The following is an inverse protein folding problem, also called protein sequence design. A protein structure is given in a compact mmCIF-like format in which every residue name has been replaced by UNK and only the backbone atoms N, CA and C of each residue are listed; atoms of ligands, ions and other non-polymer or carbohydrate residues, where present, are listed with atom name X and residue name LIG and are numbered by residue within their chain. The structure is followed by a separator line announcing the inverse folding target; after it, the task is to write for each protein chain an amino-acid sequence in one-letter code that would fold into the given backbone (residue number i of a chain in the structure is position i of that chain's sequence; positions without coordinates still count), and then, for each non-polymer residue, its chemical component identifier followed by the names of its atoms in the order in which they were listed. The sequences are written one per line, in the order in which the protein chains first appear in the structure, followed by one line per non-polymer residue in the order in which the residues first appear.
data_IF_789520214316
#
_entry.id   IF_789520214316
#
_cell.length_a   1.000
_cell.length_b   1.000
_cell.length_c   1.000
_cell.angle_alpha   90.00
_cell.angle_beta   90.00
_cell.angle_gamma   90.00
#
_symmetry.space_group_name_H-M   'P 1'
#
loop_
_entity.id
_entity.type
_entity.pdbx_description
1 polymer ?
#
# COMPACT_ATOMS: atom_id res chain seq x y z
N UNK A 1 12.96 -25.44 11.18
CA UNK A 1 11.76 -25.02 10.08
C UNK A 1 11.68 -23.30 11.03
N UNK A 2 12.57 -22.73 10.85
CA UNK A 2 12.59 -21.23 11.22
C UNK A 2 12.93 -20.34 10.20
N UNK A 3 12.25 -19.15 9.61
CA UNK A 3 12.40 -18.39 8.98
C UNK A 3 10.83 -17.78 9.56
N UNK A 4 11.62 -16.34 9.75
CA UNK A 4 12.01 -15.04 9.43
C UNK A 4 12.25 -14.06 10.53
N UNK A 5 13.28 -14.26 10.86
CA UNK A 5 13.77 -12.48 11.35
C UNK A 5 14.86 -12.05 10.75
N UNK A 6 14.66 -10.97 10.16
CA UNK A 6 15.70 -10.11 9.61
C UNK A 6 15.09 -8.90 9.64
N UNK A 7 16.70 -8.35 11.06
CA UNK A 7 16.30 -7.09 11.01
C UNK A 7 17.63 -6.94 11.58
N UNK A 8 18.79 -6.07 10.42
CA UNK A 8 19.78 -5.40 10.97
C UNK A 8 20.95 -5.80 10.51
N UNK A 9 22.01 -5.15 9.54
CA UNK A 9 22.57 -5.18 8.75
C UNK A 9 23.85 -5.95 7.77
N UNK A 10 23.34 -5.62 6.82
CA UNK A 10 24.17 -6.16 5.76
C UNK A 10 23.79 -5.10 4.66
N UNK A 11 24.68 -3.54 4.20
CA UNK A 11 24.75 -2.74 2.87
C UNK A 11 25.64 -1.96 3.01
N UNK A 12 26.69 -1.35 3.58
CA UNK A 12 27.35 -0.44 3.19
C UNK A 12 28.02 -0.77 1.84
N UNK A 13 27.18 -0.03 0.90
CA UNK A 13 27.63 0.16 -0.87
C UNK A 13 26.63 0.47 -1.64
N UNK A 14 26.83 2.01 -1.38
CA UNK A 14 26.50 2.51 -2.48
C UNK A 14 25.20 2.37 -3.40
N UNK A 15 24.49 3.81 -3.01
CA UNK A 15 23.05 4.14 -3.76
C UNK A 15 21.79 2.80 -3.87
N UNK A 16 20.77 3.22 -2.77
CA UNK A 16 19.34 2.84 -3.14
C UNK A 16 19.23 2.94 -1.25
N UNK A 17 18.85 4.01 -1.19
CA UNK A 17 18.04 4.55 0.23
C UNK A 17 17.03 5.53 -0.15
N UNK A 18 15.53 4.57 -0.25
CA UNK A 18 14.46 5.39 -0.22
C UNK A 18 13.44 4.76 -0.33
N UNK A 19 13.35 4.36 1.07
CA UNK A 19 12.03 3.80 1.70
C UNK A 19 10.88 4.02 1.47
N UNK A 20 9.69 3.65 1.53
CA UNK A 20 8.73 3.36 1.01
C UNK A 20 7.77 4.71 2.32
N UNK A 21 7.14 5.86 1.36
CA UNK A 21 5.70 6.73 1.48
C UNK A 21 5.09 7.08 0.72
N UNK A 22 3.47 7.09 1.46
CA UNK A 22 2.76 8.10 0.70
C UNK A 22 1.75 7.16 0.33
N UNK A 23 0.02 7.91 0.34
CA UNK A 23 -1.66 7.98 0.26
C UNK A 23 -2.23 7.89 -0.36
N UNK A 24 -3.03 7.46 -0.20
CA UNK A 24 -4.16 7.12 -1.54
C UNK A 24 -4.90 8.55 -1.13
N UNK A 25 -5.27 8.87 -2.72
CA UNK A 25 -6.61 10.12 -2.34
C UNK A 25 -7.25 9.46 -3.25
N UNK A 26 -8.58 9.68 -2.13
CA UNK A 26 -9.79 9.36 -2.80
C UNK A 26 -10.51 10.91 -2.52
N UNK A 27 -11.04 11.38 -4.03
CA UNK A 27 -11.66 12.44 -3.89
C UNK A 27 -12.68 12.43 -2.82
N UNK A 28 -12.65 13.02 -1.70
CA UNK A 28 -13.71 13.18 -0.45
C UNK A 28 -14.55 14.57 -0.55
N UNK A 29 -15.60 14.49 -0.98
CA UNK A 29 -16.23 15.44 -0.76
C UNK A 29 -16.46 16.11 0.85
N UNK A 30 -16.42 17.11 0.82
CA UNK A 30 -16.59 18.13 1.85
C UNK A 30 -17.99 17.85 3.05
N UNK A 31 -17.81 17.20 4.37
CA UNK A 31 -18.62 16.43 4.49
C UNK A 31 -19.66 17.73 5.58
N UNK A 32 -20.43 18.44 4.72
CA UNK A 32 -20.99 19.43 5.17
C UNK A 32 -21.59 19.01 7.14
N UNK A 33 -20.66 19.78 7.88
CA UNK A 33 -21.25 20.06 8.75
C UNK A 33 -21.67 18.18 9.93
N UNK A 34 -21.11 17.93 10.05
CA UNK A 34 -21.01 15.61 10.32
C UNK A 34 -19.66 15.55 11.20
N UNK A 35 -19.98 15.20 12.66
CA UNK A 35 -19.24 14.69 13.21
C UNK A 35 -18.92 13.33 12.81
N UNK A 36 -18.54 12.94 11.95
CA UNK A 36 -18.15 11.72 11.14
C UNK A 36 -16.66 12.16 10.36
N UNK A 37 -16.00 10.97 10.04
CA UNK A 37 -14.30 11.11 9.30
C UNK A 37 -14.27 10.07 8.61
N UNK A 38 -13.39 10.02 7.37
CA UNK A 38 -12.54 8.81 7.10
C UNK A 38 -11.04 9.33 7.64
N UNK A 39 -10.39 8.08 8.25
CA UNK A 39 -9.34 8.47 8.88
C UNK A 39 -8.71 7.58 8.19
N UNK A 40 -7.08 8.24 7.25
CA UNK A 40 -5.97 7.05 6.58
C UNK A 40 -4.87 7.45 7.56
N UNK A 41 -4.21 6.14 8.07
CA UNK A 41 -3.17 6.45 8.37
C UNK A 41 -2.04 6.89 7.54
N UNK A 42 -1.07 8.05 8.04
CA UNK A 42 0.08 8.57 7.08
C UNK A 42 1.35 7.43 8.25
N UNK A 43 1.92 6.37 7.67
CA UNK A 43 2.50 5.81 8.36
C UNK A 43 4.33 6.67 8.79
N UNK A 44 4.50 7.23 9.13
CA UNK A 44 5.79 8.26 9.27
C UNK A 44 6.42 7.50 10.14
N UNK A 45 7.78 7.14 10.05
CA UNK A 45 8.86 6.14 10.86
C UNK A 45 10.32 7.01 11.24
N UNK A 46 10.28 7.67 11.74
CA UNK A 46 11.55 8.76 11.97
C UNK A 46 12.71 8.06 12.35
N UNK A 47 13.48 7.82 11.21
CA UNK A 47 14.60 7.07 11.32
C UNK A 47 15.73 8.15 11.16
N UNK A 48 16.17 8.34 12.77
CA UNK A 48 16.93 9.68 12.70
C UNK A 48 18.29 8.31 12.93
N UNK A 49 18.47 8.67 11.67
CA UNK A 49 20.61 8.99 12.01
C UNK A 49 21.10 9.43 10.57
N UNK A 50 22.52 10.02 11.51
CA UNK A 50 23.48 10.69 10.52
C UNK A 50 23.08 12.11 9.29
N UNK A 51 22.89 13.39 10.52
CA UNK A 51 22.88 14.44 9.99
C UNK A 51 21.52 15.39 10.57
N UNK A 52 20.52 14.98 10.90
CA UNK A 52 18.95 15.47 11.39
C UNK A 52 18.51 16.08 10.67
N UNK A 53 19.13 17.18 9.68
CA UNK A 53 18.33 18.19 8.71
C UNK A 53 17.68 17.79 7.61
N UNK A 54 18.51 16.59 7.01
CA UNK A 54 17.96 16.40 5.80
C UNK A 54 16.52 15.27 6.12
N UNK A 55 16.33 14.35 6.84
CA UNK A 55 14.93 13.90 7.06
C UNK A 55 14.26 14.68 7.97
N UNK A 56 14.66 15.76 8.77
CA UNK A 56 13.22 16.80 9.30
C UNK A 56 12.86 17.39 8.07
N UNK A 57 13.63 18.03 6.53
CA UNK A 57 12.86 18.76 6.07
C UNK A 57 12.32 17.94 4.85
N UNK A 58 12.59 16.79 4.75
CA UNK A 58 11.40 15.93 3.57
C UNK A 58 10.57 15.65 4.42
N UNK A 59 10.71 15.82 5.37
CA UNK A 59 9.03 15.36 6.62
C UNK A 59 8.39 16.19 6.57
N UNK A 60 8.64 17.64 6.96
CA UNK A 60 7.63 18.98 7.14
C UNK A 60 7.46 19.08 5.49
N UNK A 61 7.82 18.95 4.49
CA UNK A 61 7.66 18.87 3.28
C UNK A 61 6.05 18.39 2.54
N UNK A 62 6.31 17.02 3.07
CA UNK A 62 5.41 16.14 3.06
C UNK A 62 4.01 16.46 3.94
N UNK A 63 4.83 16.78 5.22
CA UNK A 63 3.28 17.40 6.16
C UNK A 63 2.81 18.35 5.92
N UNK A 64 3.39 19.27 5.24
CA UNK A 64 2.83 20.36 4.24
C UNK A 64 1.77 19.98 3.16
N UNK A 65 2.39 18.87 2.32
CA UNK A 65 0.98 18.66 1.46
C UNK A 65 0.08 17.50 1.68
N UNK A 66 0.58 17.30 2.87
CA UNK A 66 -0.49 16.34 3.93
C UNK A 66 -1.39 17.41 4.18
N UNK A 67 -1.15 18.46 4.96
CA UNK A 67 -2.32 19.72 5.29
C UNK A 67 -3.51 20.32 4.24
N UNK A 68 -2.71 20.26 3.50
CA UNK A 68 -3.30 20.67 1.88
C UNK A 68 -4.38 19.63 1.66
N UNK A 69 -4.50 18.45 1.68
CA UNK A 69 -5.10 17.33 1.44
C UNK A 69 -6.09 16.76 2.49
N UNK A 70 -5.82 16.95 3.72
CA UNK A 70 -5.96 16.67 4.81
C UNK A 70 -6.77 17.62 5.54
N UNK A 71 -8.19 17.70 6.36
CA UNK A 71 -8.55 18.85 7.01
C UNK A 71 -7.45 18.61 8.46
N UNK A 72 -7.43 17.73 8.81
CA UNK A 72 -6.51 17.68 10.17
C UNK A 72 -5.17 16.53 10.18
N UNK A 73 -4.26 16.73 10.74
CA UNK A 73 -3.02 15.77 10.32
C UNK A 73 -2.69 16.09 12.04
N UNK A 74 -2.59 14.36 12.64
CA UNK A 74 -2.25 13.98 13.72
C UNK A 74 -0.90 13.33 14.24
N UNK A 75 0.17 14.02 14.23
CA UNK A 75 1.72 13.48 14.61
C UNK A 75 0.77 12.32 16.02
N UNK A 76 1.62 11.08 15.82
CA UNK A 76 1.22 9.71 16.54
C UNK A 76 2.55 9.40 17.19
N UNK A 77 2.78 10.19 18.54
CA UNK A 77 4.21 9.60 18.90
C UNK A 77 4.32 8.55 19.55
N UNK A 78 4.86 7.29 19.06
CA UNK A 78 4.72 5.56 19.51
C UNK A 78 5.62 6.21 20.98
N UNK A 79 6.31 6.28 20.57
CA UNK A 79 7.91 6.91 22.07
C UNK A 79 7.24 7.59 22.90
N UNK A 80 7.01 8.45 23.27
CA UNK A 80 6.45 9.03 24.23
C UNK A 80 6.30 8.52 25.66
N UNK A 81 7.25 8.56 26.69
CA UNK A 81 7.85 7.67 27.46
C UNK A 81 6.74 7.65 28.29
N UNK A 82 5.26 8.37 28.52
CA UNK A 82 4.40 8.83 29.62
C UNK A 82 3.03 7.91 29.13
N UNK A 83 3.07 7.22 28.03
CA UNK A 83 2.14 6.54 27.59
C UNK A 83 1.76 5.05 27.91
N UNK A 84 0.48 4.80 28.53
CA UNK A 84 0.62 2.95 28.63
C UNK A 84 1.10 2.34 27.24
N UNK A 85 0.58 3.01 26.40
CA UNK A 85 1.00 2.40 24.43
C UNK A 85 2.67 2.30 24.42
N UNK A 86 3.61 3.16 25.14
CA UNK A 86 4.72 2.85 25.56
C UNK A 86 5.01 1.95 26.76
N UNK A 87 4.58 1.61 27.30
CA UNK A 87 5.20 0.75 28.30
C UNK A 87 4.73 -0.75 27.70
N UNK A 88 3.44 -0.65 26.67
CA UNK A 88 3.12 -1.99 26.31
C UNK A 88 4.37 -2.40 25.17
N UNK A 89 4.36 -1.39 24.18
CA UNK A 89 5.32 -1.66 23.16
C UNK A 89 6.95 -2.06 23.61
N UNK A 90 7.32 -1.01 24.81
CA UNK A 90 8.77 -1.83 25.26
C UNK A 90 8.67 -3.52 25.43
N UNK A 91 7.24 -4.13 26.23
CA UNK A 91 7.28 -5.13 26.25
C UNK A 91 7.42 -6.11 25.09
N UNK A 92 6.89 -5.79 23.97
CA UNK A 92 6.38 -6.35 22.78
C UNK A 92 6.67 -5.10 21.02
N UNK A 93 8.37 -4.70 21.03
CA UNK A 93 8.61 -3.93 20.07
C UNK A 93 8.36 -4.47 18.85
N UNK A 94 8.00 -5.56 18.56
CA UNK A 94 6.97 -6.63 16.95
C UNK A 94 5.86 -5.70 16.83
N UNK A 95 5.31 -5.28 17.62
CA UNK A 95 3.83 -4.14 17.55
C UNK A 95 3.66 -3.15 17.22
N UNK A 96 4.99 -2.09 16.85
CA UNK A 96 5.36 -0.58 16.82
C UNK A 96 4.36 -0.14 16.25
N UNK A 97 3.99 -0.72 14.76
CA UNK A 97 3.42 -0.43 13.41
C UNK A 97 1.53 -0.33 14.15
N UNK A 98 1.15 -1.57 14.60
CA UNK A 98 -0.03 -2.13 15.34
C UNK A 98 -0.25 -1.00 16.41
N UNK A 99 0.40 -0.53 16.86
CA UNK A 99 0.34 0.39 18.17
C UNK A 99 -0.15 1.70 17.50
N UNK A 100 0.60 2.44 16.46
CA UNK A 100 0.10 3.78 16.02
C UNK A 100 -0.91 4.14 15.33
N UNK A 101 -1.60 2.64 14.24
CA UNK A 101 -2.93 2.36 14.15
C UNK A 101 -4.15 2.28 14.88
N UNK A 102 -3.74 2.10 16.25
CA UNK A 102 -4.46 1.90 17.37
C UNK A 102 -5.07 3.29 17.72
N UNK A 103 -4.37 4.22 17.62
CA UNK A 103 -4.61 5.52 17.99
C UNK A 103 -5.66 6.26 17.24
N UNK A 104 -6.40 5.57 16.07
CA UNK A 104 -7.32 6.12 15.37
C UNK A 104 -8.23 6.31 16.67
N UNK A 105 -8.92 5.32 17.71
CA UNK A 105 -9.86 5.33 18.46
C UNK A 105 -9.43 6.51 19.34
N UNK A 106 -8.43 7.33 19.75
CA UNK A 106 -8.38 8.57 20.81
C UNK A 106 -8.74 9.64 19.53
N UNK A 107 -9.35 9.55 18.56
CA UNK A 107 -9.86 10.77 17.87
C UNK A 107 -11.16 11.24 18.24
N UNK A 108 -11.39 11.79 19.58
CA UNK A 108 -12.98 11.50 20.39
C UNK A 108 -13.76 12.63 20.12
N UNK A 109 -13.12 13.57 19.19
CA UNK A 109 -13.68 15.13 18.93
C UNK A 109 -14.91 14.10 16.99
N UNK A 110 -14.56 12.86 16.80
CA UNK A 110 -15.33 12.34 16.07
C UNK A 110 -16.49 11.33 16.57
N UNK A 111 -17.61 11.44 16.18
CA UNK A 111 -18.90 10.15 16.75
C UNK A 111 -18.58 8.91 15.74
N UNK A 112 -17.82 8.88 15.01
CA UNK A 112 -18.11 7.47 13.98
C UNK A 112 -16.72 7.79 13.53
N UNK A 113 -15.95 6.62 12.71
CA UNK A 113 -15.03 7.41 11.73
C UNK A 113 -14.84 6.00 11.04
N UNK A 114 -14.21 6.13 9.65
CA UNK A 114 -14.13 5.29 8.46
C UNK A 114 -12.27 4.75 8.26
N UNK A 115 -12.05 3.77 9.11
CA UNK A 115 -10.44 4.14 8.99
C UNK A 115 -10.16 3.08 7.46
N UNK A 116 -9.17 3.79 6.78
CA UNK A 116 -8.66 3.03 5.37
C UNK A 116 -7.22 3.20 5.63
N UNK A 117 -6.53 1.63 5.23
CA UNK A 117 -5.14 1.77 5.36
C UNK A 117 -4.67 2.47 3.77
N UNK A 118 -3.20 2.89 4.11
CA UNK A 118 -2.61 4.08 3.08
C UNK A 118 -2.69 3.47 1.53
N UNK A 119 -2.77 2.83 1.45
CA UNK A 119 -2.64 1.51 -0.07
C UNK A 119 -3.66 1.29 -0.05
N UNK A 120 -4.89 1.99 0.33
CA UNK A 120 -6.43 1.47 -0.26
C UNK A 120 -6.40 2.45 -1.73
N UNK A 121 -7.44 2.28 -2.43
CA UNK A 121 -7.61 3.48 -3.35
C UNK A 121 -9.28 3.19 -3.64
N UNK A 122 -9.97 4.74 -3.32
CA UNK A 122 -11.95 4.79 -3.37
C UNK A 122 -11.98 5.25 -4.87
N UNK A 123 -12.89 3.88 -5.30
CA UNK A 123 -13.16 4.45 -7.22
C UNK A 123 -14.28 4.59 -6.85
N UNK A 124 -15.36 4.85 -6.08
CA UNK A 124 -16.64 5.27 -6.06
C UNK A 124 -16.97 6.04 -4.50
N UNK A 125 -17.83 6.93 -4.52
CA UNK A 125 -18.79 7.35 -3.15
C UNK A 125 -18.73 6.07 -1.80
N UNK A 126 -18.53 6.19 -1.08
CA UNK A 126 -18.41 5.36 -0.07
C UNK A 126 -19.24 5.72 1.11
N UNK A 127 -19.95 7.05 1.37
CA UNK A 127 -20.09 8.08 2.99
C UNK A 127 -21.39 7.08 3.32
N UNK A 128 -21.79 5.80 2.66
CA UNK A 128 -22.72 4.76 2.83
C UNK A 128 -22.24 4.29 4.18
N UNK A 129 -21.34 4.04 4.33
CA UNK A 129 -20.37 3.35 5.58
C UNK A 129 -20.45 4.05 6.61
N UNK A 130 -20.87 5.12 6.90
CA UNK A 130 -21.18 6.33 8.07
C UNK A 130 -22.73 5.34 8.57
N UNK A 131 -23.27 4.67 7.84
CA UNK A 131 -24.80 4.17 8.85
C UNK A 131 -24.60 2.98 9.39
N UNK A 132 -23.39 2.19 9.33
CA UNK A 132 -22.77 1.06 9.89
C UNK A 132 -22.45 1.36 11.50
N UNK A 133 -22.30 0.27 12.14
CA UNK A 133 -21.74 -0.08 13.75
C UNK A 133 -20.29 -0.19 13.88
N UNK A 134 -19.97 0.14 15.12
CA UNK A 134 -18.84 -0.81 15.45
C UNK A 134 -18.63 -2.34 15.71
N UNK A 135 -17.87 -3.21 15.11
CA UNK A 135 -17.10 -2.43 14.13
C UNK A 135 -17.61 -3.64 12.62
N UNK A 136 -17.16 -2.53 11.79
CA UNK A 136 -18.32 -2.76 10.08
C UNK A 136 -16.78 -3.14 9.44
N UNK A 137 -16.47 -4.13 9.27
CA UNK A 137 -14.85 -4.75 7.88
C UNK A 137 -15.83 -5.70 7.23
N UNK A 138 -15.30 -5.75 6.04
CA UNK A 138 -14.74 -6.64 5.22
C UNK A 138 -14.36 -8.33 5.32
N UNK A 139 -14.30 -9.35 4.98
CA UNK A 139 -14.19 -10.53 5.02
C UNK A 139 -12.55 -10.57 4.21
N UNK A 140 -11.60 -10.98 5.36
CA UNK A 140 -10.32 -11.07 4.40
C UNK A 140 -10.31 -12.40 3.52
N UNK A 141 -9.74 -12.46 2.17
CA UNK A 141 -9.62 -12.97 1.38
C UNK A 141 -8.78 -14.41 1.31
N UNK A 142 -8.07 -14.18 2.22
CA UNK A 142 -7.17 -15.41 3.08
C UNK A 142 -7.89 -16.35 3.62
N UNK A 143 -8.61 -15.47 5.00
CA UNK A 143 -9.28 -16.38 5.95
C UNK A 143 -10.77 -15.39 6.14
N UNK A 144 -11.49 -15.91 5.55
CA UNK A 144 -12.81 -15.31 5.60
C UNK A 144 -13.78 -15.39 7.14
N UNK A 145 -13.38 -15.86 7.90
CA UNK A 145 -13.77 -16.03 9.17
C UNK A 145 -12.93 -14.87 10.58
N UNK A 146 -11.91 -14.39 9.52
CA UNK A 146 -11.15 -12.61 9.75
C UNK A 146 -11.85 -12.03 8.75
N UNK A 147 -11.81 -10.10 9.61
CA UNK A 147 -11.81 -9.67 8.68
C UNK A 147 -10.75 -8.96 8.44
N UNK A 148 -10.31 -8.18 7.10
CA UNK A 148 -9.64 -7.54 6.68
C UNK A 148 -9.74 -6.47 7.59
N UNK A 149 -8.72 -5.65 8.13
CA UNK A 149 -8.47 -4.56 8.74
C UNK A 149 -7.96 -3.37 8.40
N UNK A 150 -7.78 -3.63 6.69
CA UNK A 150 -7.75 -2.27 5.74
C UNK A 150 -8.72 -1.28 5.67
N UNK A 151 -9.85 -1.55 5.93
CA UNK A 151 -10.95 -1.04 6.04
C UNK A 151 -11.91 -1.37 7.14
N UNK A 152 -12.59 -0.28 8.01
CA UNK A 152 -13.23 -0.56 8.58
C UNK A 152 -14.17 -0.08 9.47
N UNK A 153 -14.92 0.17 9.81
CA UNK A 153 -16.01 1.48 10.26
C UNK A 153 -16.30 1.31 12.19
N UNK A 154 -15.91 2.60 12.79
CA UNK A 154 -15.47 2.69 14.59
C UNK A 154 -15.98 3.84 15.06
N UNK A 155 -15.91 3.48 16.12
CA UNK A 155 -16.18 4.89 16.88
C UNK A 155 -15.21 4.97 18.14
N UNK A 156 -14.57 6.29 17.88
CA UNK A 156 -13.69 7.03 18.79
C UNK A 156 -13.98 6.93 20.21
N UNK A 157 -13.19 6.53 20.99
CA UNK A 157 -13.39 6.34 22.47
C UNK A 157 -12.71 5.69 22.81
N UNK A 158 -11.70 7.06 23.95
CA UNK A 158 -10.75 6.59 24.93
C UNK A 158 -10.65 4.96 25.47
N UNK A 159 -11.77 4.75 26.25
CA UNK A 159 -12.21 3.27 26.53
C UNK A 159 -11.75 1.93 25.50
N UNK A 160 -12.61 2.37 24.53
CA UNK A 160 -12.12 1.05 23.44
C UNK A 160 -11.08 0.83 23.26
N UNK A 161 -9.85 2.19 23.35
CA UNK A 161 -8.41 1.85 22.96
C UNK A 161 -7.87 1.75 24.12
N UNK A 162 -8.16 2.39 25.44
CA UNK A 162 -7.51 1.21 26.55
C UNK A 162 -7.91 -0.07 26.53
N UNK A 163 -8.46 -0.85 26.53
CA UNK A 163 -9.17 -1.96 26.68
C UNK A 163 -8.61 -3.06 25.53
N UNK A 164 -8.37 -2.47 24.03
CA UNK A 164 -7.31 -2.52 22.97
C UNK A 164 -5.71 -2.37 23.29
N UNK A 165 -5.78 -1.44 23.97
CA UNK A 165 -3.85 -1.61 24.72
C UNK A 165 -3.63 -2.80 25.74
N UNK A 166 -4.93 -3.22 26.37
CA UNK A 166 -4.95 -4.45 27.44
C UNK A 166 -4.93 -5.57 26.57
N UNK A 167 -5.49 -5.53 25.88
CA UNK A 167 -5.68 -6.76 24.75
C UNK A 167 -4.72 -7.43 24.27
N UNK A 168 -4.00 -6.42 23.69
CA UNK A 168 -2.32 -6.38 23.10
C UNK A 168 -1.56 -6.46 24.20
N UNK A 169 -1.61 -6.10 25.18
CA UNK A 169 -0.53 -6.47 26.37
C UNK A 169 -0.67 -7.69 26.77
N UNK A 170 -1.72 -8.75 26.95
CA UNK A 170 -2.81 -9.76 27.46
C UNK A 170 -2.00 -10.87 26.50
N UNK A 171 -2.56 -10.60 25.22
CA UNK A 171 -2.87 -11.96 24.24
C UNK A 171 -1.80 -11.38 23.18
N UNK A 172 -1.41 -10.17 22.81
CA UNK A 172 -0.45 -10.00 22.23
C UNK A 172 -1.10 -9.66 20.33
N UNK A 173 -0.45 -10.24 19.29
CA UNK A 173 -1.20 -9.92 17.67
C UNK A 173 -1.31 -11.68 17.54
N UNK A 174 -1.63 -12.50 17.10
CA UNK A 174 -1.68 -13.83 16.30
C UNK A 174 -0.87 -13.72 14.98
N UNK A 175 -1.31 -12.63 14.60
CA UNK A 175 0.01 -12.54 12.92
C UNK A 175 1.07 -11.48 13.28
N UNK A 176 0.92 -10.89 14.36
CA UNK A 176 2.07 -9.92 14.15
C UNK A 176 1.80 -8.53 13.78
N UNK A 177 0.48 -8.03 13.53
CA UNK A 177 0.20 -7.07 13.14
C UNK A 177 -1.58 -6.43 13.84
N UNK A 178 -1.31 -5.52 13.43
CA UNK A 178 -3.04 -5.11 13.75
C UNK A 178 -4.22 -5.94 13.64
N UNK A 179 -4.30 -6.81 12.37
CA UNK A 179 -5.36 -7.19 11.63
C UNK A 179 -5.32 -8.64 12.89
N UNK A 180 -4.47 -9.16 13.65
CA UNK A 180 -4.88 -10.02 14.41
C UNK A 180 -4.72 -9.26 15.35
N UNK A 181 -4.68 -8.27 16.61
CA UNK A 181 -4.92 -7.20 17.28
C UNK A 181 -7.16 -7.49 17.40
N UNK A 182 -7.07 -6.49 16.02
CA UNK A 182 -8.14 -6.22 16.13
C UNK A 182 -9.29 -7.51 15.95
N UNK A 183 -9.23 -8.48 15.25
CA UNK A 183 -10.00 -9.69 15.01
C UNK A 183 -9.77 -10.64 16.18
N UNK A 184 -8.63 -10.40 17.50
CA UNK A 184 -8.96 -11.02 19.09
C UNK A 184 -9.82 -10.30 19.93
N UNK A 185 -9.56 -9.04 19.34
CA UNK A 185 -10.55 -8.34 20.24
C UNK A 185 -11.98 -7.88 19.70
N UNK A 186 -12.37 -7.99 18.54
CA UNK A 186 -13.92 -7.83 18.09
C UNK A 186 -14.13 -9.37 17.51
N UNK A 187 -13.88 -10.35 18.40
CA UNK A 187 -14.26 -11.93 17.63
C UNK A 187 -15.63 -12.62 17.57
N UNK A 188 -16.59 -11.72 17.57
CA UNK A 188 -17.78 -12.18 17.58
C UNK A 188 -18.22 -11.38 15.76
N UNK A 189 -17.26 -10.88 15.19
CA UNK A 189 -17.57 -9.97 14.28
C UNK A 189 -17.81 -11.21 13.03
N UNK A 190 -17.37 -12.47 12.69
CA UNK A 190 -17.87 -13.68 11.93
C UNK A 190 -19.18 -14.32 12.26
N UNK A 191 -19.70 -13.56 13.25
CA UNK A 191 -20.82 -14.58 13.82
C UNK A 191 -21.95 -14.21 14.57
N UNK A 192 -21.74 -12.78 15.04
CA UNK A 192 -22.51 -11.87 15.62
C UNK A 192 -24.20 -11.51 14.67
N UNK A 193 -23.47 -10.67 13.91
CA UNK A 193 -24.06 -9.74 12.97
C UNK A 193 -23.69 -9.40 11.82
N UNK A 194 -24.65 -9.61 10.57
CA UNK A 194 -24.15 -9.99 9.33
C UNK A 194 -24.45 -8.37 8.52
N UNK A 195 -25.05 -7.42 9.47
CA UNK A 195 -24.63 -6.01 9.37
C UNK A 195 -23.53 -5.38 9.71
N UNK A 196 -22.80 -5.85 10.34
CA UNK A 196 -21.23 -5.67 10.55
C UNK A 196 -20.07 -6.07 9.07
N UNK A 197 -20.70 -7.27 8.57
CA UNK A 197 -20.05 -7.68 7.26
C UNK A 197 -20.25 -6.39 6.11
N UNK A 198 -18.92 -5.88 5.90
CA UNK A 198 -19.19 -5.05 4.53
C UNK A 198 -18.95 -6.02 3.45
N UNK A 199 -19.89 -5.10 2.56
CA UNK A 199 -19.53 -6.38 1.19
C UNK A 199 -18.01 -6.06 0.18
N UNK A 200 -17.61 -7.16 0.37
CA UNK A 200 -15.82 -7.03 0.03
C UNK A 200 -15.54 -6.44 -1.23
N UNK A 201 -16.57 -5.72 -1.97
CA UNK A 201 -16.35 -4.43 -2.79
C UNK A 201 -15.63 -3.10 -2.12
N UNK A 202 -16.00 -2.82 -0.51
CA UNK A 202 -15.78 -2.11 -0.01
C UNK A 202 -14.20 -2.09 0.61
N UNK A 203 -13.83 -3.34 0.45
CA UNK A 203 -12.17 -3.48 0.71
C UNK A 203 -11.34 -4.74 -0.43
N UNK A 204 -11.77 -4.62 -1.57
CA UNK A 204 -11.62 -5.42 -2.41
C UNK A 204 -10.04 -6.19 -2.58
N UNK A 205 -9.63 -6.82 -2.47
CA UNK A 205 -7.81 -7.21 -2.52
C UNK A 205 -7.63 -7.39 -3.98
N UNK A 206 -6.78 -6.73 -3.89
CA UNK A 206 -5.63 -6.43 -5.39
C UNK A 206 -5.07 -7.94 -5.77
N UNK A 207 -5.38 -8.95 -4.64
CA UNK A 207 -4.43 -9.91 -4.67
C UNK A 207 -6.11 -11.14 -5.15
N UNK A 208 -6.99 -10.61 -4.75
CA UNK A 208 -8.53 -11.20 -5.66
C UNK A 208 -8.56 -11.15 -7.04
N UNK A 209 -7.99 -10.32 -7.84
CA UNK A 209 -8.48 -10.50 -9.06
C UNK A 209 -7.46 -11.60 -9.68
N UNK A 210 -6.26 -11.75 -9.06
CA UNK A 210 -5.35 -13.04 -9.38
C UNK A 210 -6.12 -14.64 -9.09
N UNK A 211 -6.28 -14.75 -7.95
CA UNK A 211 -6.98 -15.70 -7.43
C UNK A 211 -8.26 -16.28 -7.72
N UNK A 212 -9.15 -15.42 -7.49
CA UNK A 212 -10.21 -15.93 -8.05
C UNK A 212 -10.99 -14.76 -8.97
N UNK A 213 -10.32 -15.08 -10.70
CA UNK A 213 -10.53 -14.03 -11.56
C UNK A 213 -12.13 -14.17 -12.33
N UNK A 214 -12.75 -15.49 -12.23
CA UNK A 214 -13.99 -15.37 -12.76
C UNK A 214 -15.32 -14.77 -11.73
N UNK A 215 -14.51 -14.26 -10.06
CA UNK A 215 -15.30 -13.96 -9.26
C UNK A 215 -15.65 -12.19 -9.98
N UNK A 216 -14.20 -11.94 -9.86
CA UNK A 216 -13.39 -10.33 -10.31
C UNK A 216 -13.95 -9.84 -11.97
N UNK A 217 -14.36 -10.56 -12.77
CA UNK A 217 -14.99 -10.65 -14.05
C UNK A 217 -16.24 -9.85 -13.65
N UNK A 218 -16.94 -10.78 -13.11
CA UNK A 218 -18.65 -10.86 -12.70
C UNK A 218 -18.94 -9.67 -11.71
N UNK A 219 -17.93 -9.35 -10.67
CA UNK A 219 -18.23 -8.66 -9.59
C UNK A 219 -17.49 -7.17 -9.47
N UNK A 220 -16.12 -7.35 -10.22
CA UNK A 220 -14.91 -6.36 -9.92
C UNK A 220 -15.47 -5.00 -10.38
N UNK A 221 -16.32 -4.76 -11.63
CA UNK A 221 -16.57 -3.04 -11.83
C UNK A 221 -17.72 -2.92 -10.77
N UNK A 222 -18.06 -3.31 -9.87
CA UNK A 222 -18.65 -2.87 -8.85
C UNK A 222 -17.61 -2.55 -7.66
N UNK A 223 -16.14 -2.74 -7.63
CA UNK A 223 -15.71 -2.12 -6.71
C UNK A 223 -15.36 -0.64 -6.34
N UNK A 224 -15.57 -0.75 -5.15
CA UNK A 224 -15.82 0.89 -4.42
C UNK A 224 -14.38 1.40 -3.81
N UNK A 225 -13.93 0.40 -3.22
CA UNK A 225 -12.08 0.13 -2.73
C UNK A 225 -11.69 -0.89 -2.90
N UNK A 226 -10.49 -0.39 -3.40
CA UNK A 226 -9.31 -1.35 -3.57
C UNK A 226 -7.98 -0.98 -2.94
N UNK A 227 -7.60 -2.47 -2.25
CA UNK A 227 -6.94 -2.44 -1.58
C UNK A 227 -5.29 -3.40 -2.23
N UNK A 228 -4.29 -2.74 -2.47
CA UNK A 228 -3.00 -3.26 -3.06
C UNK A 228 -2.20 -3.61 -1.79
N UNK A 229 -3.11 -4.88 -1.15
CA UNK A 229 -2.16 -6.27 -0.72
C UNK A 229 -0.97 -6.73 -0.99
N UNK A 230 0.08 -7.36 -0.49
CA UNK A 230 1.36 -7.46 -0.88
C UNK A 230 2.49 -6.62 -0.90
N UNK A 231 3.47 -7.37 -0.91
CA UNK A 231 4.67 -6.59 -1.25
C UNK A 231 4.81 -5.79 -2.06
N UNK A 232 4.15 -5.43 -2.95
CA UNK A 232 4.68 -4.57 -4.13
C UNK A 232 3.35 -3.80 -4.04
N UNK A 233 3.86 -2.71 -3.15
CA UNK A 233 2.73 -1.03 -3.48
C UNK A 233 2.92 -0.59 -4.71
N UNK A 234 2.09 0.42 -5.05
CA UNK A 234 1.39 0.97 -6.14
C UNK A 234 2.46 2.16 -6.23
N UNK A 235 2.95 2.78 -5.58
CA UNK A 235 4.46 3.29 -5.74
C UNK A 235 5.81 2.38 -5.83
N UNK A 236 6.06 1.47 -5.67
CA UNK A 236 7.12 0.67 -6.10
C UNK A 236 6.86 0.44 -7.43
N UNK A 237 6.47 0.62 -8.34
CA UNK A 237 6.48 0.55 -9.82
C UNK A 237 6.92 1.80 -10.83
N UNK A 238 6.96 2.31 -12.09
CA UNK A 238 7.54 3.58 -12.26
C UNK A 238 6.92 3.55 -13.67
N UNK A 239 5.94 4.97 -13.56
CA UNK A 239 4.99 5.32 -14.38
C UNK A 239 5.15 6.42 -15.37
N UNK A 240 4.98 6.52 -16.48
CA UNK A 240 5.05 7.40 -17.42
C UNK A 240 3.59 8.12 -17.91
N UNK A 241 4.03 9.28 -17.62
CA UNK A 241 2.39 9.85 -17.50
C UNK A 241 2.20 10.41 -18.97
N UNK A 242 2.88 10.44 -20.17
CA UNK A 242 2.66 10.61 -21.20
C UNK A 242 2.07 9.68 -22.03
N UNK A 243 2.31 8.33 -21.82
CA UNK A 243 1.71 6.96 -22.08
C UNK A 243 0.98 6.46 -21.86
N UNK A 244 0.68 7.01 -20.19
CA UNK A 244 -0.10 6.05 -19.43
C UNK A 244 -0.27 4.82 -19.19
N UNK A 245 1.30 4.22 -18.87
CA UNK A 245 1.91 3.16 -19.03
C UNK A 245 2.99 3.23 -17.76
N UNK A 246 2.68 1.84 -17.15
CA UNK A 246 3.83 1.19 -16.35
C UNK A 246 4.81 0.71 -17.14
N UNK A 247 6.64 1.12 -16.57
CA UNK A 247 7.27 0.22 -16.83
C UNK A 247 8.02 -1.34 -16.64
N UNK A 248 7.77 -1.86 -17.68
CA UNK A 248 8.42 -3.26 -17.43
C UNK A 248 7.01 -4.58 -17.55
N UNK A 249 6.57 -3.81 -18.28
CA UNK A 249 4.85 -4.18 -18.02
C UNK A 249 4.71 -5.27 -18.94
N UNK A 250 4.90 -6.17 -18.88
CA UNK A 250 4.25 -7.74 -19.46
C UNK A 250 3.86 -8.32 -18.61
N UNK A 251 3.09 -8.10 -17.50
CA UNK A 251 2.51 -8.85 -16.77
C UNK A 251 1.52 -8.43 -15.72
N UNK A 252 1.53 -6.78 -16.06
CA UNK A 252 -0.16 -5.97 -15.69
C UNK A 252 -1.27 -6.48 -16.79
N UNK A 253 -1.54 -7.17 -17.71
CA UNK A 253 -2.89 -7.77 -18.18
C UNK A 253 -3.61 -8.05 -17.37
N UNK A 254 -3.12 -8.48 -16.21
CA UNK A 254 -4.09 -9.64 -15.09
C UNK A 254 -4.21 -8.71 -14.26
N UNK A 255 -3.62 -7.08 -13.87
CA UNK A 255 -4.20 -5.98 -13.06
C UNK A 255 -4.98 -5.09 -13.81
N UNK A 256 -6.53 -5.06 -13.77
CA UNK A 256 -7.32 -4.10 -13.98
C UNK A 256 -6.69 -2.54 -13.95
N UNK A 257 -7.14 -1.55 -14.71
CA UNK A 257 -6.58 -0.67 -14.60
C UNK A 257 -6.70 0.51 -13.11
N UNK A 258 -7.13 -0.04 -12.12
CA UNK A 258 -6.78 0.27 -10.99
C UNK A 258 -5.55 0.54 -10.30
N UNK A 259 -4.46 -0.16 -10.97
CA UNK A 259 -3.31 0.77 -10.89
C UNK A 259 -2.86 1.87 -11.46
N UNK A 260 -3.09 1.79 -12.54
CA UNK A 260 -3.18 2.91 -13.28
C UNK A 260 -3.96 4.12 -13.13
N UNK A 261 -5.03 3.45 -12.46
CA UNK A 261 -6.20 4.66 -11.66
C UNK A 261 -5.48 5.20 -10.75
N UNK A 262 -4.55 4.66 -10.04
CA UNK A 262 -4.01 4.98 -8.55
C UNK A 262 -2.78 6.63 -9.13
N UNK A 263 -1.91 6.00 -10.08
CA UNK A 263 -1.08 6.47 -10.99
C UNK A 263 -1.63 7.43 -11.36
N UNK A 264 -2.65 7.67 -12.17
CA UNK A 264 -2.90 9.00 -12.77
C UNK A 264 -3.79 9.78 -11.95
N UNK A 265 -4.32 9.31 -10.74
CA UNK A 265 -4.45 10.21 -9.65
C UNK A 265 -2.96 11.11 -8.94
N UNK A 266 -2.81 10.04 -8.71
CA UNK A 266 -1.02 10.46 -7.97
C UNK A 266 -0.33 11.11 -8.79
N UNK A 267 -0.35 11.42 -10.07
CA UNK A 267 0.87 12.13 -11.18
C UNK A 267 -0.23 13.49 -11.01
N UNK A 268 -1.51 13.82 -11.13
CA UNK A 268 -2.60 14.72 -11.74
C UNK A 268 -2.62 14.95 -10.50
N UNK A 269 -2.52 15.04 -9.35
CA UNK A 269 -3.69 15.69 -7.79
C UNK A 269 -2.38 15.54 -7.17
N UNK A 270 -1.60 14.92 -6.70
CA UNK A 270 -0.53 14.82 -5.12
C UNK A 270 0.90 15.81 -6.11
N UNK A 271 1.29 14.65 -7.37
CA UNK A 271 2.58 15.34 -7.53
C UNK A 271 3.00 17.13 -7.55
N UNK A 272 2.05 17.51 -8.69
CA UNK A 272 2.31 19.20 -8.40
C UNK A 272 2.23 19.58 -6.92
N UNK A 273 1.23 18.95 -6.06
CA UNK A 273 1.88 19.71 -4.32
C UNK A 273 3.39 19.45 -4.15
N UNK A 274 3.77 18.39 -4.45
CA UNK A 274 4.85 17.66 -3.98
C UNK A 274 6.14 18.70 -4.96
N UNK A 275 5.68 19.15 -6.38
CA UNK A 275 7.39 19.60 -6.78
C UNK A 275 7.25 20.79 -6.28
N UNK A 276 5.66 21.70 -5.92
CA UNK A 276 6.09 22.84 -5.61
C UNK A 276 6.93 22.92 -4.11
N UNK A 277 6.43 21.95 -3.35
CA UNK A 277 6.87 22.00 -1.72
C UNK A 277 8.52 21.60 -2.13
N UNK A 278 8.50 20.67 -3.04
CA UNK A 278 10.36 20.61 -2.63
C UNK A 278 11.33 21.36 -3.86
N UNK A 279 10.67 22.38 -4.39
CA UNK A 279 11.12 23.51 -5.16
C UNK A 279 12.52 22.84 -6.14
N UNK A 280 13.70 23.00 -6.20
CA UNK A 280 14.79 22.54 -7.03
C UNK A 280 15.31 21.40 -6.44
N UNK A 281 14.68 21.39 -5.00
CA UNK A 281 15.85 19.98 -4.11
C UNK A 281 15.25 18.62 -5.25
N UNK A 282 16.29 17.71 -5.68
CA UNK A 282 16.06 16.61 -6.51
C UNK A 282 15.07 15.53 -5.43
N UNK A 283 13.87 15.06 -5.96
CA UNK A 283 13.33 13.63 -5.33
C UNK A 283 13.02 12.79 -6.77
N UNK A 284 12.34 11.64 -6.04
CA UNK A 284 11.94 10.80 -6.97
C UNK A 284 10.45 10.66 -6.71
N UNK A 285 10.13 11.17 -8.20
CA UNK A 285 8.53 11.04 -8.36
C UNK A 285 8.02 9.81 -8.41
N UNK A 286 8.79 8.86 -8.70
CA UNK A 286 8.46 7.63 -9.86
C UNK A 286 7.99 7.56 -10.57
N UNK A 287 7.81 8.67 -11.14
CA UNK A 287 7.30 9.17 -12.85
C UNK A 287 8.19 9.69 -13.43
N UNK A 288 8.78 8.91 -14.90
CA UNK A 288 9.52 9.09 -15.60
C UNK A 288 8.87 9.29 -17.15
N UNK A 289 9.43 10.45 -17.87
CA UNK A 289 9.56 10.39 -19.26
C UNK A 289 10.60 9.71 -19.74
N UNK A 290 9.82 8.24 -20.88
CA UNK A 290 10.88 8.03 -21.67
C UNK A 290 12.02 9.13 -22.37
N UNK A 291 12.92 9.04 -21.67
CA UNK A 291 14.00 9.80 -22.95
C UNK A 291 14.14 9.46 -24.14
N UNK A 292 13.42 10.49 -25.25
CA UNK A 292 13.40 10.22 -26.60
C UNK A 292 14.45 9.16 -27.02
N UNK A 293 13.71 7.92 -27.51
CA UNK A 293 14.57 7.03 -28.16
C UNK A 293 16.27 7.11 -28.43
N UNK A 294 17.09 7.39 -27.81
CA UNK A 294 18.44 7.82 -28.85
C UNK A 294 18.40 6.32 -29.18
N UNK A 295 18.43 6.63 -30.34
CA UNK A 295 18.80 5.62 -31.49
C UNK A 295 19.19 3.96 -30.76
N UNK A 296 18.46 2.78 -31.73
CA UNK A 296 19.31 1.62 -31.84
C UNK A 296 20.06 1.24 -30.99
N UNK A 297 20.25 0.86 -29.85
CA UNK A 297 21.86 -0.06 -29.73
C UNK A 297 21.83 -1.17 -30.55
N UNK A 298 22.31 -0.85 -31.66
CA UNK A 298 22.70 -1.88 -32.20
C UNK A 298 23.17 -2.72 -31.52
N UNK A 299 23.33 -3.91 -30.72
CA UNK A 299 23.73 -4.96 -30.42
C UNK A 299 24.60 -5.60 -31.51
N UNK A 300 25.86 -5.68 -31.26
CA UNK A 300 26.98 -6.33 -31.84
C UNK A 300 26.51 -7.95 -32.21
N UNK A 301 26.19 -7.71 -33.99
CA UNK A 301 25.84 -8.80 -34.32
C UNK A 301 26.77 -10.00 -33.84
N UNK A 302 26.11 -10.72 -33.13
CA UNK A 302 26.94 -11.73 -32.45
C UNK A 302 26.67 -13.12 -33.27
N UNK A 303 27.92 -13.85 -33.38
CA UNK A 303 27.80 -14.92 -34.49
C UNK A 303 27.18 -16.22 -34.01
N UNK A 304 26.87 -16.79 -35.16
CA UNK A 304 25.50 -18.01 -34.92
C UNK A 304 26.48 -18.85 -34.05
N UNK A 305 28.15 -19.42 -33.83
CA UNK A 305 28.79 -19.99 -32.88
C UNK A 305 29.06 -19.65 -31.63
N UNK A 306 29.34 -18.25 -31.00
CA UNK A 306 28.75 -17.81 -29.65
C UNK A 306 27.77 -17.93 -29.41
N UNK A 307 26.92 -17.85 -30.56
CA UNK A 307 25.24 -17.52 -29.61
C UNK A 307 24.63 -19.08 -29.01
N UNK A 308 25.65 -20.16 -29.88
CA UNK A 308 25.50 -21.24 -29.20
C UNK A 308 26.34 -22.06 -28.35
N UNK A 309 27.10 -21.40 -28.14
CA UNK A 309 28.26 -21.56 -27.28
C UNK A 309 27.68 -21.13 -25.79
N UNK A 310 27.17 -20.06 -25.60
CA UNK A 310 26.11 -19.33 -24.41
C UNK A 310 25.14 -19.83 -24.56
N UNK A 311 24.35 -20.53 -25.25
CA UNK A 311 23.46 -21.56 -24.90
C UNK A 311 23.50 -22.75 -24.27
N UNK A 312 24.99 -23.58 -24.74
CA UNK A 312 25.31 -24.58 -23.85
C UNK A 312 25.78 -24.11 -22.59
N UNK A 313 26.11 -22.82 -22.08
CA UNK A 313 26.47 -22.90 -21.03
C UNK A 313 25.24 -21.95 -20.10
N UNK A 314 24.48 -22.32 -20.73
CA UNK A 314 22.85 -21.68 -19.92
C UNK A 314 22.65 -20.09 -19.10
N UNK A 315 23.55 -19.54 -20.55
CA UNK A 315 24.07 -17.84 -20.50
C UNK A 315 23.19 -17.35 -21.92
N UNK A 316 21.89 -18.05 -22.14
CA UNK A 316 21.26 -17.65 -23.25
C UNK A 316 20.25 -16.04 -22.90
N UNK A 317 20.05 -15.33 -24.32
CA UNK A 317 19.31 -14.28 -24.19
C UNK A 317 18.03 -14.54 -23.97
N UNK A 318 17.51 -14.84 -23.04
CA UNK A 318 16.03 -15.35 -22.78
C UNK A 318 14.90 -13.90 -23.34
N UNK A 319 15.55 -12.37 -23.23
CA UNK A 319 14.76 -10.93 -22.79
C UNK A 319 15.25 -10.73 -24.74
N UNK A 320 15.70 -11.09 -25.31
CA UNK A 320 16.33 -10.32 -26.73
C UNK A 320 16.31 -11.29 -27.83
N UNK A 321 17.31 -11.97 -28.18
CA UNK A 321 17.35 -12.82 -29.38
C UNK A 321 17.39 -14.16 -29.29
N UNK A 322 17.21 -14.56 -28.22
CA UNK A 322 16.87 -16.25 -27.43
C UNK A 322 15.45 -16.22 -26.37
N UNK A 323 14.71 -14.99 -27.40
CA UNK A 323 13.21 -14.82 -26.22
C UNK A 323 12.37 -15.79 -27.25
N UNK A 324 11.50 -16.41 -26.62
CA UNK A 324 10.52 -17.33 -26.62
C UNK A 324 9.92 -16.79 -27.78
N UNK A 325 9.28 -15.53 -27.81
CA UNK A 325 8.21 -15.16 -29.86
C UNK A 325 9.60 -15.41 -30.57
N UNK A 326 10.89 -14.89 -30.66
CA UNK A 326 11.66 -15.25 -31.53
C UNK A 326 11.92 -17.28 -32.56
N UNK A 327 12.17 -17.24 -31.11
CA UNK A 327 11.78 -19.19 -31.20
C UNK A 327 10.59 -19.57 -31.63
N UNK A 328 9.70 -19.51 -31.39
CA UNK A 328 8.53 -19.52 -32.32
C UNK A 328 8.12 -19.22 -33.41
N UNK A 329 8.46 -18.14 -33.32
CA UNK A 329 8.53 -17.40 -35.23
C UNK A 329 9.62 -18.25 -36.00
N UNK A 330 10.35 -18.35 -35.47
CA UNK A 330 11.72 -19.88 -36.36
C UNK A 330 10.47 -21.12 -36.50
N UNK A 331 10.22 -21.60 -35.40
CA UNK A 331 9.63 -22.97 -35.27
C UNK A 331 8.55 -22.65 -36.38
N UNK A 332 7.12 -21.95 -36.67
CA UNK A 332 6.64 -21.43 -37.37
C UNK A 332 6.68 -21.77 -39.02
N UNK A 333 8.37 -20.95 -38.74
CA UNK A 333 8.49 -20.80 -40.48
C UNK A 333 8.90 -22.36 -40.65
N UNK A 334 9.48 -23.05 -39.98
CA UNK A 334 10.09 -24.31 -40.24
C UNK A 334 9.24 -25.36 -39.91
N UNK A 335 8.27 -25.72 -39.56
CA UNK A 335 7.18 -26.58 -38.97
C UNK A 335 6.11 -26.58 -40.54
N UNK A 336 6.13 -25.56 -41.65
CA UNK A 336 5.07 -25.18 -42.56
C UNK A 336 5.83 -26.23 -43.39
#
# INVERSE_FOLDING_TARGET
MREELWCLENLLGTTRLQKSWWCSLGHMCPISQGTTCFIQPVLYCELSDFRGKLNEMFVNIFRAVLHEIFDEVRLVDVLDSGDTAHLAMMKRPDLGVTFTKLHCWTLTHYSKCVFMDADTLVVSNIDELFDREELSAAPDPGWPDCFNSGVFVFRPSNETYGKLLQHCTEHGSFDGGDQGVLNGFFSDWATADINKHLPFIYNMSSIAIYTYLPAFKQYGANAKVVHFLGQMKPWSYVYNPTQRRLRGDTQASSQPGFLLQWWALYSAEVLPMLIREYGDQPFNSGCEEDAAESEERVQPLMSSAERKQRWEQGQADYMGIDSFDNIQKKLDVFLK
#
